data_IF_911602869306
#
_entry.id   IF_911602869306
#
_cell.length_a   1.000
_cell.length_b   1.000
_cell.length_c   1.000
_cell.angle_alpha   90.00
_cell.angle_beta   90.00
_cell.angle_gamma   90.00
#
_symmetry.space_group_name_H-M   'P 1'
#
loop_
_entity.id
_entity.type
_entity.pdbx_description
1 polymer ?
#
# COMPACT_ATOMS: atom_id res chain seq x y z
N UNK A 1 25.25 12.21 -4.54
CA UNK A 1 24.23 12.71 -3.51
C UNK A 1 24.86 13.24 -2.29
N UNK A 2 23.73 14.38 -1.85
CA UNK A 2 24.38 15.27 -0.55
C UNK A 2 24.12 13.89 0.28
N UNK A 3 25.20 13.95 1.09
CA UNK A 3 25.41 13.15 2.78
C UNK A 3 24.74 14.27 4.03
N UNK A 4 24.45 15.30 3.54
CA UNK A 4 24.35 16.20 4.83
C UNK A 4 22.56 16.93 4.65
N UNK A 5 22.13 16.52 3.65
CA UNK A 5 20.95 16.96 3.91
C UNK A 5 19.95 16.24 2.93
N UNK A 6 18.90 15.61 3.73
CA UNK A 6 17.94 14.92 2.65
C UNK A 6 16.91 15.80 1.68
N UNK A 7 16.93 15.04 0.41
CA UNK A 7 16.01 16.07 -0.70
C UNK A 7 14.51 16.83 -0.02
N UNK A 8 14.40 17.58 -0.26
CA UNK A 8 12.90 18.52 0.26
C UNK A 8 12.32 17.44 -0.27
N UNK A 9 10.97 17.24 0.61
CA UNK A 9 9.61 16.27 0.18
C UNK A 9 8.97 17.66 -0.91
N UNK A 10 8.27 16.65 -2.16
CA UNK A 10 7.24 18.01 -2.97
C UNK A 10 5.67 17.55 -1.80
N UNK A 11 4.89 18.38 -1.72
CA UNK A 11 3.86 18.47 -1.70
C UNK A 11 3.04 17.85 -2.64
N UNK A 12 2.04 16.86 -2.04
CA UNK A 12 1.44 16.12 -3.10
C UNK A 12 -0.12 17.09 -2.45
N UNK A 13 -0.97 17.50 -4.24
CA UNK A 13 -2.08 18.30 -3.54
C UNK A 13 -2.72 16.81 -3.66
N UNK A 14 -4.25 17.13 -3.05
CA UNK A 14 -5.57 16.15 -2.71
C UNK A 14 -5.89 15.94 -3.78
N UNK A 15 -6.80 14.91 -4.11
CA UNK A 15 -7.11 14.70 -5.71
C UNK A 15 -8.24 15.46 -5.33
N UNK A 16 -8.93 15.54 -7.06
CA UNK A 16 -9.91 16.43 -7.40
C UNK A 16 -11.27 16.52 -6.89
N UNK A 17 -11.75 15.07 -6.95
CA UNK A 17 -12.88 14.80 -6.95
C UNK A 17 -13.20 14.52 -5.35
N UNK A 18 -12.47 13.75 -3.97
CA UNK A 18 -12.73 13.28 -3.04
C UNK A 18 -11.87 14.15 -2.60
N UNK A 19 -10.88 15.04 -2.82
CA UNK A 19 -9.94 16.08 -1.78
C UNK A 19 -9.32 15.17 -1.06
N UNK A 20 -8.83 14.02 -1.20
CA UNK A 20 -8.26 12.86 -0.59
C UNK A 20 -6.97 13.07 -0.74
N UNK A 21 -5.58 13.02 0.15
CA UNK A 21 -4.29 12.62 -0.17
C UNK A 21 -3.98 11.27 0.00
N UNK A 22 -4.75 10.52 0.44
CA UNK A 22 -4.11 8.78 0.13
C UNK A 22 -4.67 8.21 -1.25
N UNK A 23 -5.86 8.88 -1.63
CA UNK A 23 -6.40 8.61 -3.09
C UNK A 23 -5.92 9.17 -4.08
N UNK A 24 -4.74 10.51 -3.56
CA UNK A 24 -4.39 11.17 -4.47
C UNK A 24 -2.72 10.14 -4.82
N UNK A 25 -2.40 9.62 -3.57
CA UNK A 25 -1.57 9.03 -3.82
C UNK A 25 -1.61 7.83 -4.53
N UNK A 26 -3.10 7.15 -4.15
CA UNK A 26 -3.33 5.73 -5.01
C UNK A 26 -2.99 6.04 -6.51
N UNK A 27 -3.50 7.17 -6.69
CA UNK A 27 -3.56 7.68 -8.50
C UNK A 27 -2.01 7.40 -9.25
N UNK A 28 -1.27 8.12 -7.87
CA UNK A 28 0.29 8.76 -8.32
C UNK A 28 0.93 6.55 -8.71
N UNK A 29 0.72 5.71 -7.78
CA UNK A 29 1.22 4.64 -8.08
C UNK A 29 0.62 3.41 -8.95
N UNK A 30 -1.03 3.96 -9.00
CA UNK A 30 -1.27 3.24 -10.05
C UNK A 30 -1.01 3.96 -11.29
N UNK A 31 -0.60 4.79 -11.64
CA UNK A 31 0.35 6.07 -13.17
C UNK A 31 1.34 4.86 -13.55
N UNK A 32 1.04 5.77 -14.65
CA UNK A 32 2.14 4.60 -15.94
C UNK A 32 2.53 5.46 -16.84
N UNK A 33 3.63 5.87 -17.37
CA UNK A 33 4.30 6.59 -18.34
C UNK A 33 3.96 8.42 -17.94
N UNK A 34 3.41 8.78 -16.96
CA UNK A 34 2.58 10.36 -16.67
C UNK A 34 1.24 10.27 -17.04
N UNK A 35 0.17 9.06 -17.63
CA UNK A 35 -0.96 9.10 -17.89
C UNK A 35 -1.61 8.89 -16.68
N UNK A 36 -2.22 10.93 -16.23
CA UNK A 36 -2.22 10.36 -14.71
C UNK A 36 -4.19 10.41 -14.98
N UNK A 37 -4.60 11.05 -16.30
CA UNK A 37 -6.44 10.90 -16.01
C UNK A 37 -6.39 9.89 -16.24
N UNK A 38 -6.05 8.95 -17.17
CA UNK A 38 -6.43 7.30 -17.04
C UNK A 38 -6.38 6.42 -15.84
N UNK A 39 -4.85 6.98 -15.01
CA UNK A 39 -5.13 6.29 -13.54
C UNK A 39 -5.99 7.29 -12.82
N UNK A 40 -6.58 8.07 -12.56
CA UNK A 40 -7.73 9.26 -12.14
C UNK A 40 -9.17 8.08 -12.56
N UNK A 41 -9.65 7.91 -13.66
CA UNK A 41 -10.39 6.84 -14.01
C UNK A 41 -10.59 5.81 -13.85
N UNK A 42 -9.31 4.64 -13.58
CA UNK A 42 -9.31 3.54 -12.93
C UNK A 42 -9.64 3.94 -11.40
N UNK A 43 -9.07 4.54 -10.64
CA UNK A 43 -9.40 4.63 -9.28
C UNK A 43 -10.78 4.81 -8.84
N UNK A 44 -11.73 5.91 -9.74
CA UNK A 44 -12.28 6.48 -9.22
C UNK A 44 -13.50 5.49 -10.10
N UNK A 45 -13.50 4.62 -11.02
CA UNK A 45 -14.00 3.72 -11.25
C UNK A 45 -14.13 2.75 -10.08
N UNK A 46 -13.11 1.89 -9.86
CA UNK A 46 -12.86 1.16 -8.80
C UNK A 46 -13.00 1.38 -7.38
N UNK A 47 -13.45 3.15 -6.65
CA UNK A 47 -13.89 3.36 -5.85
C UNK A 47 -16.06 3.52 -6.20
N UNK A 48 -15.99 3.56 -7.48
CA UNK A 48 -17.51 3.73 -8.03
C UNK A 48 -18.05 2.05 -7.36
N UNK A 49 -17.50 1.10 -7.64
CA UNK A 49 -18.17 0.05 -7.29
C UNK A 49 -17.77 -0.66 -6.15
N UNK A 50 -16.85 0.05 -4.74
CA UNK A 50 -17.19 -0.53 -3.76
C UNK A 50 -18.54 0.31 -3.03
N UNK A 51 -19.46 0.66 -4.01
CA UNK A 51 -20.35 1.86 -3.12
C UNK A 51 -21.55 0.20 -3.39
N UNK A 52 -21.42 -0.46 -4.00
CA UNK A 52 -22.08 -1.52 -4.20
C UNK A 52 -21.44 -2.89 -3.48
N UNK A 53 -20.32 -2.75 -2.35
CA UNK A 53 -20.73 -3.66 -1.72
C UNK A 53 -20.78 -3.16 -0.26
N UNK A 54 -20.62 -1.80 0.30
CA UNK A 54 -20.76 -1.14 1.45
C UNK A 54 -21.98 -0.03 1.53
N UNK A 55 -23.23 -0.86 0.82
CA UNK A 55 -24.15 0.41 0.71
C UNK A 55 -25.03 1.12 2.31
N UNK A 56 -24.18 0.92 3.33
CA UNK A 56 -24.20 1.35 4.49
C UNK A 56 -23.08 2.93 4.78
N UNK A 57 -22.07 2.36 3.93
CA UNK A 57 -20.83 3.35 4.09
C UNK A 57 -20.31 4.24 2.52
N UNK A 58 -20.11 5.30 3.02
CA UNK A 58 -19.35 6.21 1.72
C UNK A 58 -18.63 5.71 0.98
N UNK A 59 -18.25 5.58 -0.56
CA UNK A 59 -16.53 5.09 -1.02
C UNK A 59 -15.58 5.28 -0.54
N UNK A 60 -15.85 6.34 -0.07
CA UNK A 60 -14.48 7.13 0.21
C UNK A 60 -13.76 6.39 1.81
N UNK A 61 -14.69 6.08 2.37
CA UNK A 61 -14.12 5.24 3.53
C UNK A 61 -13.91 4.03 3.46
N UNK A 62 -14.85 3.03 2.85
CA UNK A 62 -14.44 2.25 2.35
C UNK A 62 -13.29 1.64 1.69
N UNK A 63 -12.65 2.81 0.99
CA UNK A 63 -11.34 2.55 0.33
C UNK A 63 -10.01 2.90 1.38
N UNK A 64 -10.40 4.07 1.99
CA UNK A 64 -9.41 3.82 3.43
C UNK A 64 -9.69 2.60 4.36
N UNK A 65 -10.51 2.31 4.67
CA UNK A 65 -10.50 0.96 5.33
C UNK A 65 -10.04 -0.08 4.75
N UNK A 66 -10.03 -0.23 3.20
CA UNK A 66 -9.29 -1.11 3.18
C UNK A 66 -7.90 -1.07 2.58
N UNK A 67 -7.45 -0.09 2.41
CA UNK A 67 -5.77 0.40 2.82
C UNK A 67 -5.44 0.13 3.96
N UNK A 68 -6.44 0.48 4.72
CA UNK A 68 -6.02 0.39 6.80
C UNK A 68 -5.60 -1.42 6.61
N UNK A 69 -6.41 -1.57 6.32
CA UNK A 69 -6.49 -3.43 6.24
C UNK A 69 -5.42 -4.00 6.18
N UNK A 70 -4.62 -2.91 4.56
CA UNK A 70 -3.38 -4.00 4.07
C UNK A 70 -1.51 -2.97 4.53
N UNK A 71 -1.96 -1.68 5.75
CA UNK A 71 -0.82 -1.43 6.42
C UNK A 71 -0.17 -2.36 7.08
N UNK A 72 1.22 -2.77 7.10
CA UNK A 72 1.91 -3.84 7.57
C UNK A 72 2.44 -2.77 9.18
N UNK A 73 2.38 -3.26 10.47
CA UNK A 73 3.14 -2.42 11.45
C UNK A 73 4.75 -2.76 11.56
N UNK A 74 4.99 -4.13 10.93
CA UNK A 74 6.49 -4.23 11.44
C UNK A 74 6.79 -4.64 9.69
N UNK A 75 8.79 -4.41 9.53
CA UNK A 75 8.90 -5.11 8.57
C UNK A 75 10.84 -5.42 8.54
N UNK A 76 10.79 -6.26 7.72
CA UNK A 76 12.50 -6.91 7.98
C UNK A 76 13.16 -6.10 7.51
N UNK A 77 14.07 -5.61 7.43
CA UNK A 77 15.27 -4.69 7.12
C UNK A 77 16.89 -6.02 7.78
N UNK A 78 17.38 -6.11 6.41
CA UNK A 78 19.04 -6.45 6.27
C UNK A 78 19.59 -5.44 6.90
N UNK A 79 20.66 -6.01 7.92
CA UNK A 79 21.57 -5.27 8.63
C UNK A 79 22.77 -6.61 8.82
N UNK A 80 23.96 -5.84 8.66
CA UNK A 80 25.29 -6.65 8.54
C UNK A 80 26.21 -5.97 9.96
N UNK A 81 26.21 -7.01 10.58
CA UNK A 81 27.22 -7.00 11.29
C UNK A 81 27.96 -8.51 11.73
N UNK A 82 29.11 -7.91 11.76
CA UNK A 82 30.28 -8.70 11.92
C UNK A 82 30.46 -9.87 10.67
N UNK A 83 30.21 -9.46 9.33
CA UNK A 83 30.55 -9.55 8.15
C UNK A 83 29.00 -10.74 8.21
N UNK A 84 27.76 -10.82 8.67
CA UNK A 84 27.49 -11.85 8.50
C UNK A 84 25.69 -10.39 8.27
N UNK A 85 24.50 -11.15 7.60
CA UNK A 85 23.14 -10.07 6.74
C UNK A 85 22.48 -11.01 7.32
N UNK A 86 21.94 -10.23 9.35
CA UNK A 86 20.45 -10.60 9.73
C UNK A 86 19.69 -9.41 8.84
N UNK A 87 18.17 -10.82 9.15
CA UNK A 87 17.26 -10.18 8.86
C UNK A 87 16.51 -9.34 10.05
N UNK A 88 16.76 -7.86 10.43
CA UNK A 88 16.04 -7.62 11.73
C UNK A 88 14.71 -6.71 11.76
N UNK A 89 13.65 -6.92 12.74
CA UNK A 89 12.36 -6.17 12.85
C UNK A 89 12.45 -5.28 13.10
N UNK A 90 11.84 -4.50 11.92
CA UNK A 90 11.68 -2.69 12.58
C UNK A 90 10.15 -2.39 12.66
N UNK A 91 9.81 -1.49 13.24
CA UNK A 91 8.25 -0.97 12.91
C UNK A 91 8.59 -0.04 11.89
N UNK A 92 7.12 -0.04 11.47
CA UNK A 92 7.44 0.53 10.66
C UNK A 92 6.61 2.17 10.94
N UNK A 93 7.40 3.08 10.10
CA UNK A 93 6.47 4.62 10.35
C UNK A 93 5.38 4.66 9.33
N UNK A 94 4.03 5.14 9.77
CA UNK A 94 2.65 5.74 9.38
C UNK A 94 2.56 6.23 7.77
N UNK A 95 4.21 7.06 7.21
CA UNK A 95 3.65 7.19 6.10
C UNK A 95 4.05 6.11 5.48
N UNK A 96 5.04 5.28 5.76
CA UNK A 96 5.81 4.28 5.21
C UNK A 96 4.75 3.30 5.14
N UNK A 97 3.94 2.43 5.93
CA UNK A 97 2.72 1.68 6.33
C UNK A 97 2.17 2.08 5.10
N UNK A 98 1.62 3.36 4.94
CA UNK A 98 0.39 4.03 3.67
C UNK A 98 1.28 3.63 2.37
N UNK A 99 2.50 3.73 2.19
CA UNK A 99 3.21 3.59 0.81
C UNK A 99 3.37 2.12 0.99
N UNK A 100 3.28 1.33 1.62
CA UNK A 100 3.69 -0.22 1.47
C UNK A 100 2.30 -0.59 1.17
N UNK A 101 0.74 -0.30 1.50
CA UNK A 101 0.04 -1.01 1.76
C UNK A 101 -0.43 -0.29 -0.07
N UNK A 102 -0.68 0.77 -0.50
CA UNK A 102 -0.89 1.35 -1.56
C UNK A 102 -0.07 0.51 -3.35
N UNK A 103 1.41 0.63 -2.71
CA UNK A 103 2.71 -0.30 -3.13
C UNK A 103 2.10 -1.91 -3.37
N UNK A 104 1.80 -2.62 -2.78
CA UNK A 104 1.50 -3.76 -2.46
C UNK A 104 -0.65 -4.07 -3.59
N UNK A 105 -1.36 -2.83 -3.06
CA UNK A 105 -2.53 -3.40 -3.57
C UNK A 105 -2.20 -3.49 -4.74
N UNK A 106 -1.24 -1.85 -5.62
CA UNK A 106 -1.62 -2.49 -7.22
C UNK A 106 -0.82 -3.19 -7.38
N UNK A 107 0.35 -3.39 -6.78
CA UNK A 107 1.33 -5.16 -7.26
C UNK A 107 0.40 -5.91 -7.42
N UNK A 108 -0.67 -6.24 -6.71
CA UNK A 108 -1.48 -7.78 -6.51
C UNK A 108 -2.50 -7.27 -7.88
N UNK A 109 -2.92 -6.01 -7.74
CA UNK A 109 -3.94 -6.02 -8.61
C UNK A 109 -3.36 -6.25 -9.95
N UNK A 110 -2.19 -5.61 -10.19
CA UNK A 110 -1.71 -6.13 -12.08
C UNK A 110 -1.53 -7.01 -12.06
N UNK A 111 -1.24 -8.55 -11.12
CA UNK A 111 -1.18 -9.57 -11.50
C UNK A 111 -2.52 -10.57 -11.33
N UNK A 112 -4.21 -9.75 -11.16
CA UNK A 112 -5.31 -10.56 -11.05
C UNK A 112 -5.75 -10.57 -12.65
N UNK A 113 -5.92 -11.88 -13.09
CA UNK A 113 -6.92 -12.09 -14.18
C UNK A 113 -7.96 -11.43 -14.88
N UNK A 114 -8.81 -10.09 -14.26
CA UNK A 114 -9.72 -9.75 -14.83
C UNK A 114 -9.45 -8.47 -15.60
N UNK A 115 -10.62 -8.43 -16.41
CA UNK A 115 -10.12 -8.44 -18.16
C UNK A 115 -9.27 -6.10 -17.98
N UNK A 116 -9.89 -5.73 -16.42
CA UNK A 116 -9.52 -4.45 -16.88
C UNK A 116 -8.83 -3.59 -15.61
N UNK A 117 -7.96 -2.62 -15.63
CA UNK A 117 -7.40 -2.55 -14.29
C UNK A 117 -8.40 -1.99 -13.60
N UNK A 118 -9.36 -1.57 -13.59
CA UNK A 118 -10.32 -0.87 -12.82
C UNK A 118 -11.20 -2.16 -12.06
N UNK A 119 -11.15 -3.18 -12.73
CA UNK A 119 -11.92 -4.16 -12.12
C UNK A 119 -10.88 -5.55 -10.92
N UNK A 120 -9.71 -5.09 -11.40
CA UNK A 120 -8.25 -5.79 -10.62
C UNK A 120 -8.52 -5.27 -9.56
N UNK A 121 -8.21 -3.73 -9.50
CA UNK A 121 -7.86 -2.83 -8.57
C UNK A 121 -9.82 -2.73 -7.54
N UNK A 122 -10.77 -3.06 -7.92
CA UNK A 122 -11.73 -3.29 -7.23
C UNK A 122 -11.99 -5.06 -6.65
N UNK A 123 -11.50 -5.81 -7.36
CA UNK A 123 -11.57 -7.04 -6.66
C UNK A 123 -10.45 -6.97 -5.58
N UNK A 124 -9.35 -6.44 -5.65
CA UNK A 124 -8.42 -6.56 -4.90
C UNK A 124 -8.75 -5.82 -3.38
N UNK A 125 -9.35 -4.45 -3.59
CA UNK A 125 -9.58 -4.10 -2.72
C UNK A 125 -11.06 -4.43 -2.14
N UNK A 126 -11.77 -5.06 -2.51
CA UNK A 126 -13.07 -6.38 -1.61
C UNK A 126 -12.48 -7.66 -1.11
N UNK A 127 -11.66 -8.04 -1.64
CA UNK A 127 -10.45 -8.86 -0.72
C UNK A 127 -9.82 -8.55 0.11
N UNK A 128 -9.28 -7.37 0.34
CA UNK A 128 -8.79 -6.91 1.04
C UNK A 128 -9.83 -6.30 2.61
N UNK A 129 -10.69 -5.99 2.19
CA UNK A 129 -12.06 -5.75 3.36
C UNK A 129 -12.03 -7.21 4.20
N UNK A 130 -11.94 -8.35 3.20
CA UNK A 130 -12.32 -9.54 3.58
C UNK A 130 -11.45 -9.94 4.39
N UNK A 131 -10.29 -9.41 4.40
CA UNK A 131 -8.91 -9.74 5.02
C UNK A 131 -8.17 -11.38 4.13
N UNK A 132 -8.60 -11.02 2.87
CA UNK A 132 -8.28 -11.78 1.82
C UNK A 132 -7.66 -11.03 0.75
N UNK A 133 -7.13 -11.59 -0.31
CA UNK A 133 -6.14 -11.16 -1.32
C UNK A 133 -4.76 -11.33 -1.57
N UNK A 134 -3.74 -11.11 -2.49
CA UNK A 134 -2.56 -11.10 -2.73
C UNK A 134 -1.53 -10.13 -1.53
N UNK A 135 -2.36 -8.89 -1.95
CA UNK A 135 -1.94 -7.90 -1.46
C UNK A 135 -1.79 -8.29 0.29
N UNK A 136 -3.18 -8.84 1.21
CA UNK A 136 -3.07 -9.05 2.46
C UNK A 136 -2.64 -10.12 2.57
N UNK A 137 -2.25 -11.03 2.13
CA UNK A 137 -1.40 -12.14 2.03
C UNK A 137 0.44 -11.51 1.74
N UNK A 138 0.39 -11.05 1.61
CA UNK A 138 2.15 -10.63 1.23
C UNK A 138 1.99 -9.26 2.91
N UNK A 139 0.99 -8.89 3.56
CA UNK A 139 1.10 -8.16 4.91
C UNK A 139 1.64 -9.68 6.15
N UNK A 140 0.54 -10.28 5.77
CA UNK A 140 0.49 -11.76 6.45
C UNK A 140 2.35 -11.93 6.46
N UNK A 141 2.63 -12.61 5.75
CA UNK A 141 4.05 -13.08 5.13
C UNK A 141 5.22 -12.29 5.74
N UNK A 142 4.62 -10.67 5.27
CA UNK A 142 6.02 -9.55 5.90
C UNK A 142 5.41 -9.91 7.99
N UNK A 143 4.35 -9.99 7.99
CA UNK A 143 4.42 -10.00 9.64
C UNK A 143 5.08 -11.53 10.47
N UNK A 144 5.26 -12.25 9.78
CA UNK A 144 5.76 -13.97 10.10
C UNK A 144 7.10 -13.31 9.73
N UNK A 145 7.74 -12.96 8.60
CA UNK A 145 8.83 -13.07 8.55
C UNK A 145 9.77 -12.14 9.76
N UNK A 146 9.44 -11.28 10.38
CA UNK A 146 9.60 -9.80 11.42
C UNK A 146 9.02 -11.51 12.62
N UNK A 147 8.40 -11.75 12.82
CA UNK A 147 8.20 -12.76 14.22
C UNK A 147 8.83 -14.03 13.88
N UNK A 148 9.66 -14.62 12.97
CA UNK A 148 10.22 -15.48 12.75
C UNK A 148 12.19 -15.14 12.80
N UNK A 149 11.99 -13.29 13.14
CA UNK A 149 13.36 -12.85 13.36
C UNK A 149 13.37 -12.33 14.27
N UNK A 150 12.60 -12.33 15.50
CA UNK A 150 12.11 -11.66 16.60
C UNK A 150 13.26 -11.50 17.60
N UNK A 151 14.49 -12.76 17.50
CA UNK A 151 15.20 -13.07 18.23
C UNK A 151 16.77 -12.85 17.77
N UNK A 152 16.60 -11.29 16.56
CA UNK A 152 17.65 -10.70 16.16
C UNK A 152 17.33 -9.45 16.67
N UNK A 153 16.02 -8.64 16.79
CA UNK A 153 15.28 -7.44 17.21
C UNK A 153 16.65 -6.21 18.07
N UNK A 154 17.50 -7.27 18.91
CA UNK A 154 18.52 -6.40 19.72
C UNK A 154 19.36 -5.99 18.27
N UNK A 155 19.77 -6.02 17.49
CA UNK A 155 20.39 -5.57 16.38
C UNK A 155 19.81 -3.97 15.75
N UNK A 156 18.66 -3.47 16.38
CA UNK A 156 17.75 -2.57 16.20
C UNK A 156 19.00 -0.95 16.71
N UNK A 157 19.20 -0.92 15.51
CA UNK A 157 19.63 0.95 16.04
C UNK A 157 19.32 1.69 14.66
#
# INVERSE_FOLDING_TARGET
MSRRKAATKREILPDSKYHNLVVAKCINVVMWDGKKEVAENIVYGAMEKLKTIAKDKDELTTFLEAVDALKPSVEVKGRRVGGATYQVPVEVRKERQQTLALRWLVMFARKRGERSMEERLFAELRDALNGQGGAFKKKLDTHRMADANKAFAHFRW
#
